data_IF_508537187333
#
_entry.id   IF_508537187333
#
_cell.length_a   1.000
_cell.length_b   1.000
_cell.length_c   1.000
_cell.angle_alpha   90.00
_cell.angle_beta   90.00
_cell.angle_gamma   90.00
#
_symmetry.space_group_name_H-M   'P 1'
#
loop_
_entity.id
_entity.type
_entity.pdbx_description
1 polymer ?
#
# COMPACT_ATOMS: atom_id res chain seq x y z
N UNK A 1 -10.97 5.82 -20.34
CA UNK A 1 -11.34 4.87 -19.89
C UNK A 1 -13.10 5.91 -19.66
N UNK A 2 -14.32 4.90 -19.87
CA UNK A 2 -15.22 5.40 -19.10
C UNK A 2 -15.25 5.40 -17.75
N UNK A 3 -16.13 6.93 -16.90
CA UNK A 3 -16.49 6.47 -15.98
C UNK A 3 -16.76 5.74 -14.95
N UNK A 4 -17.67 4.08 -15.49
CA UNK A 4 -17.62 3.09 -15.06
C UNK A 4 -16.55 2.12 -14.96
N UNK A 5 -15.79 2.20 -15.93
CA UNK A 5 -14.77 1.42 -15.92
C UNK A 5 -13.42 1.48 -15.07
N UNK A 6 -13.58 3.06 -14.90
CA UNK A 6 -12.26 3.41 -13.97
C UNK A 6 -13.09 3.14 -12.16
N UNK A 7 -14.20 3.55 -11.89
CA UNK A 7 -15.06 3.04 -11.04
C UNK A 7 -14.77 1.69 -10.62
N UNK A 8 -14.85 0.84 -11.55
CA UNK A 8 -14.48 -0.97 -11.47
C UNK A 8 -13.15 -0.94 -11.00
N UNK A 9 -12.49 -0.73 -11.98
CA UNK A 9 -10.68 -0.54 -11.60
C UNK A 9 -10.82 -0.22 -10.46
N UNK A 10 -11.07 1.24 -9.07
CA UNK A 10 -10.75 1.39 -8.55
C UNK A 10 -11.49 0.11 -7.19
N UNK A 11 -12.47 -0.32 -7.49
CA UNK A 11 -13.57 -1.64 -6.50
C UNK A 11 -12.61 -2.37 -6.74
N UNK A 12 -11.67 -2.81 -6.98
CA UNK A 12 -10.89 -4.00 -7.37
C UNK A 12 -10.38 -4.05 -6.01
N UNK A 13 -10.23 -5.56 -5.53
CA UNK A 13 -9.48 -5.76 -4.21
C UNK A 13 -8.10 -5.98 -4.56
N UNK A 14 -7.07 -5.39 -3.28
CA UNK A 14 -5.66 -6.23 -2.94
C UNK A 14 -5.75 -6.43 -2.30
N UNK A 15 -5.01 -8.14 -2.39
CA UNK A 15 -4.90 -9.10 -1.72
C UNK A 15 -3.63 -9.29 -1.83
N UNK A 16 -3.11 -9.72 -0.15
CA UNK A 16 -1.61 -9.73 -0.68
C UNK A 16 -1.36 -10.63 1.08
N UNK A 17 -0.55 -11.88 1.45
CA UNK A 17 -0.02 -12.42 2.69
C UNK A 17 0.22 -12.03 3.94
N UNK A 18 -0.38 -11.89 5.07
CA UNK A 18 0.13 -10.89 6.06
C UNK A 18 1.32 -10.84 6.31
N UNK A 19 2.16 -12.10 6.14
CA UNK A 19 3.93 -12.20 6.20
C UNK A 19 4.28 -11.20 5.73
N UNK A 20 3.76 -10.77 4.34
CA UNK A 20 4.55 -9.86 3.35
C UNK A 20 4.13 -8.40 4.18
N UNK A 21 3.19 -8.62 4.34
CA UNK A 21 2.55 -6.97 4.43
C UNK A 21 3.30 -6.13 6.05
N UNK A 22 3.49 -7.59 6.86
CA UNK A 22 4.30 -7.21 8.57
C UNK A 22 5.73 -7.76 8.10
N UNK A 23 6.18 -7.68 7.30
CA UNK A 23 7.55 -8.17 7.49
C UNK A 23 8.67 -7.90 6.07
N UNK A 24 7.17 -6.69 5.30
CA UNK A 24 8.53 -6.09 4.04
C UNK A 24 8.68 -4.88 4.41
N UNK A 25 10.14 -4.81 3.96
CA UNK A 25 11.11 -3.22 4.46
C UNK A 25 11.23 -2.80 2.83
N UNK A 26 10.86 -1.58 2.56
CA UNK A 26 11.10 -0.75 1.08
C UNK A 26 11.39 0.59 1.48
N UNK A 27 11.80 1.49 0.75
CA UNK A 27 11.61 3.14 1.05
C UNK A 27 10.99 3.34 -0.85
N UNK A 28 9.54 3.32 -0.88
CA UNK A 28 8.87 3.87 -1.88
C UNK A 28 8.21 5.09 -1.45
N UNK A 29 8.11 5.78 -2.50
CA UNK A 29 7.23 7.18 -2.60
C UNK A 29 5.78 6.59 -2.40
N UNK A 30 5.61 7.47 -2.52
CA UNK A 30 3.95 7.64 -2.63
C UNK A 30 2.89 6.91 -3.40
N UNK A 31 3.66 7.46 -4.76
CA UNK A 31 3.08 7.40 -6.02
C UNK A 31 3.55 5.45 -6.59
N UNK A 32 4.77 5.03 -6.24
CA UNK A 32 5.43 3.82 -6.69
C UNK A 32 4.72 2.83 -5.87
N UNK A 33 3.72 3.03 -4.31
CA UNK A 33 3.11 2.30 -3.19
C UNK A 33 1.93 2.26 -4.06
N UNK A 34 1.51 3.01 -4.72
CA UNK A 34 0.43 2.87 -5.52
C UNK A 34 -0.08 2.56 -7.11
N UNK A 35 1.73 2.59 -7.32
CA UNK A 35 1.57 1.81 -8.62
C UNK A 35 1.42 0.02 -8.17
N UNK A 36 2.41 -0.23 -7.06
CA UNK A 36 2.32 -1.61 -6.59
C UNK A 36 1.25 -1.98 -6.18
N UNK A 37 0.09 -1.41 -5.71
CA UNK A 37 -1.00 -1.86 -5.40
C UNK A 37 -1.90 -1.87 -6.37
N UNK A 38 -1.78 -0.67 -7.46
CA UNK A 38 -2.72 -0.81 -8.99
C UNK A 38 -2.57 -2.52 -9.34
N UNK A 39 -1.13 -2.60 -9.39
CA UNK A 39 -1.18 -4.20 -10.16
C UNK A 39 -0.93 -5.05 -8.95
N UNK A 40 -0.78 -4.93 -8.36
CA UNK A 40 -1.55 -6.10 -7.09
C UNK A 40 -3.05 -6.03 -7.34
N UNK A 41 -4.14 -5.30 -7.26
CA UNK A 41 -5.12 -5.64 -7.50
C UNK A 41 -5.83 -6.30 -8.89
N UNK A 42 -4.87 -6.22 -9.93
CA UNK A 42 -5.01 -7.08 -11.19
C UNK A 42 -4.99 -8.58 -10.95
N UNK A 43 -4.26 -9.05 -10.08
CA UNK A 43 -4.60 -10.28 -9.74
C UNK A 43 -5.60 -11.45 -9.09
N UNK A 44 -5.74 -11.92 -10.55
CA UNK A 44 -7.19 -12.93 -9.67
C UNK A 44 -6.83 -14.14 -9.13
N UNK A 45 -7.96 -14.89 -8.73
CA UNK A 45 -7.38 -16.46 -8.04
C UNK A 45 -7.48 -17.26 -9.26
N UNK A 46 -7.24 -16.86 -10.38
CA UNK A 46 -6.97 -18.10 -11.37
C UNK A 46 -5.50 -17.74 -12.00
N UNK A 47 -5.20 -16.74 -11.92
CA UNK A 47 -4.02 -16.56 -12.12
C UNK A 47 -2.64 -17.35 -11.56
N UNK A 48 -1.67 -17.81 -12.93
CA UNK A 48 -0.87 -18.78 -12.53
C UNK A 48 0.99 -17.67 -12.50
N UNK A 49 1.41 -18.31 -10.90
CA UNK A 49 2.81 -17.72 -11.22
C UNK A 49 3.41 -17.59 -12.48
N UNK A 50 3.67 -16.10 -12.98
CA UNK A 50 4.58 -15.54 -14.02
C UNK A 50 3.32 -14.97 -15.02
N UNK A 51 2.05 -14.83 -14.32
CA UNK A 51 1.17 -14.27 -15.85
C UNK A 51 1.89 -12.65 -15.94
N UNK A 52 1.64 -12.65 -17.02
CA UNK A 52 2.02 -11.12 -17.62
C UNK A 52 0.45 -10.30 -17.33
N UNK A 53 0.90 -8.66 -16.83
CA UNK A 53 0.17 -8.00 -17.09
C UNK A 53 -0.06 -6.93 -17.08
N UNK A 54 -0.81 -6.06 -18.36
CA UNK A 54 -1.15 -4.92 -19.08
C UNK A 54 -1.89 -3.74 -18.27
N UNK A 55 -1.25 -2.69 -18.64
CA UNK A 55 -1.81 -1.29 -18.10
C UNK A 55 -1.32 -0.36 -19.32
N UNK A 56 -2.18 0.68 -19.81
CA UNK A 56 -1.91 1.94 -20.40
C UNK A 56 -1.62 2.63 -19.63
N UNK A 57 -0.51 3.26 -20.17
CA UNK A 57 -0.59 5.10 -19.20
C UNK A 57 -1.90 5.85 -18.86
N UNK A 58 -2.50 5.91 -19.70
CA UNK A 58 -4.05 6.40 -19.49
C UNK A 58 -5.12 5.89 -18.58
N UNK A 59 -4.69 4.58 -18.01
CA UNK A 59 -5.87 3.84 -17.47
C UNK A 59 -5.02 4.22 -15.92
N UNK A 60 -4.11 4.03 -15.71
CA UNK A 60 -3.29 4.07 -14.54
C UNK A 60 -3.48 5.56 -14.11
N UNK A 61 -3.28 6.76 -15.25
CA UNK A 61 -3.28 7.99 -14.80
C UNK A 61 -4.84 8.31 -14.50
N UNK A 62 -5.91 7.23 -15.10
CA UNK A 62 -7.70 8.14 -14.36
C UNK A 62 -7.54 6.95 -13.04
N UNK A 63 -7.25 5.72 -13.22
CA UNK A 63 -7.63 5.28 -11.97
C UNK A 63 -6.56 5.99 -10.96
N UNK A 64 -5.59 6.29 -10.58
CA UNK A 64 -4.96 7.01 -9.33
C UNK A 64 -5.09 8.54 -9.68
N UNK A 65 -5.80 9.11 -10.18
CA UNK A 65 -6.38 10.93 -10.37
C UNK A 65 -5.14 11.23 -10.66
N UNK A 66 -4.28 10.69 -11.83
CA UNK A 66 -2.90 11.51 -11.88
C UNK A 66 -2.96 13.03 -12.43
N UNK A 67 -2.55 14.31 -12.29
CA UNK A 67 -3.31 15.38 -13.40
C UNK A 67 -2.90 14.83 -14.46
N UNK A 68 -3.54 15.27 -15.48
CA UNK A 68 -3.70 15.02 -16.57
C UNK A 68 -2.73 16.19 -17.28
N UNK A 69 -1.58 16.30 -17.42
CA UNK A 69 -0.35 17.33 -17.84
C UNK A 69 0.07 16.77 -19.12
N UNK A 70 -0.87 16.05 -20.20
CA UNK A 70 -0.13 15.41 -21.56
C UNK A 70 1.07 15.12 -21.54
N UNK A 71 1.18 14.29 -21.31
CA UNK A 71 2.96 13.19 -21.57
C UNK A 71 3.57 13.21 -20.38
N UNK A 72 3.13 13.85 -19.70
CA UNK A 72 4.13 13.63 -18.57
C UNK A 72 3.81 12.16 -17.50
N UNK A 73 2.57 11.69 -17.58
CA UNK A 73 2.43 10.46 -17.09
C UNK A 73 3.38 9.02 -17.73
N UNK A 74 3.28 9.48 -18.74
CA UNK A 74 4.25 8.32 -19.64
C UNK A 74 5.46 8.29 -18.75
N UNK A 75 6.33 9.71 -18.69
CA UNK A 75 7.76 9.50 -18.06
C UNK A 75 7.46 9.17 -16.46
N UNK A 76 6.29 10.14 -15.50
CA UNK A 76 6.35 9.17 -14.76
C UNK A 76 5.94 8.34 -14.66
N UNK A 77 5.35 7.18 -15.25
CA UNK A 77 4.89 5.91 -14.74
C UNK A 77 6.59 5.03 -15.37
N UNK A 78 7.46 5.51 -16.23
CA UNK A 78 8.48 5.38 -16.56
C UNK A 78 9.65 5.29 -15.25
N UNK A 79 9.70 6.41 -14.94
CA UNK A 79 10.86 6.84 -13.58
C UNK A 79 9.90 5.85 -12.06
N UNK A 80 8.95 5.82 -12.06
CA UNK A 80 8.33 5.26 -10.97
C UNK A 80 8.97 3.40 -11.63
N UNK A 81 8.89 2.94 -12.50
CA UNK A 81 9.10 1.60 -12.73
C UNK A 81 10.83 1.36 -12.53
N UNK A 82 11.68 2.18 -13.36
CA UNK A 82 12.93 2.39 -13.19
C UNK A 82 13.34 2.37 -11.55
N UNK A 83 12.81 3.17 -10.88
CA UNK A 83 13.40 3.58 -9.14
C UNK A 83 12.88 2.09 -8.55
N UNK A 84 11.76 1.37 -8.80
CA UNK A 84 11.11 0.34 -8.31
C UNK A 84 11.97 -1.03 -9.17
N UNK A 85 13.09 -0.68 -10.00
CA UNK A 85 13.61 -2.26 -10.46
C UNK A 85 15.44 -1.74 -9.87
N UNK A 86 15.75 -0.68 -8.93
CA UNK A 86 16.46 -0.22 -8.28
C UNK A 86 17.09 -0.18 -6.83
N UNK A 87 15.22 0.05 -6.27
CA UNK A 87 14.87 -0.21 -4.86
C UNK A 87 14.74 -1.87 -4.30
N UNK A 88 15.14 -2.26 -3.44
CA UNK A 88 15.16 -3.26 -3.55
C UNK A 88 13.98 -3.73 -2.28
N UNK A 89 12.88 -4.51 -2.32
CA UNK A 89 12.21 -5.05 -1.39
C UNK A 89 12.63 -6.50 -0.23
N UNK A 90 12.70 -6.09 1.17
CA UNK A 90 13.16 -6.76 1.70
C UNK A 90 12.08 -7.30 2.65
N UNK A 91 12.30 -8.61 2.76
CA UNK A 91 11.70 -9.23 3.67
C UNK A 91 12.19 -10.48 4.77
N UNK A 92 11.68 -10.07 5.43
CA UNK A 92 12.16 -10.75 6.91
C UNK A 92 11.80 -12.48 6.97
N UNK A 93 12.21 -13.60 6.18
CA UNK A 93 11.79 -15.15 6.04
C UNK A 93 12.38 -15.26 7.89
N UNK A 94 13.19 -15.51 8.41
CA UNK A 94 12.96 -16.23 9.73
C UNK A 94 14.38 -14.81 10.77
N UNK A 95 14.33 -15.38 11.59
CA UNK A 95 15.40 -14.56 12.31
C UNK A 95 17.12 -14.44 11.89
N UNK A 96 17.66 -15.18 11.10
CA UNK A 96 18.54 -15.63 10.24
C UNK A 96 18.59 -15.43 8.89
N UNK A 97 17.33 -15.23 8.22
CA UNK A 97 17.42 -14.90 6.83
C UNK A 97 16.48 -14.31 6.04
N UNK A 98 17.13 -13.31 5.51
CA UNK A 98 16.22 -12.16 4.73
C UNK A 98 16.13 -12.14 3.10
N UNK A 99 15.20 -12.47 2.91
CA UNK A 99 14.90 -12.09 0.95
C UNK A 99 15.21 -10.81 0.53
N UNK A 100 16.01 -10.55 -0.51
CA UNK A 100 16.33 -9.51 -0.87
C UNK A 100 15.87 -9.53 -2.47
N UNK A 101 14.97 -9.19 -3.13
CA UNK A 101 14.09 -9.29 -4.58
C UNK A 101 13.71 -7.90 -4.45
N UNK A 102 12.56 -7.89 -5.65
CA UNK A 102 12.26 -6.71 -5.96
C UNK A 102 10.74 -6.93 -6.48
N UNK A 103 9.94 -5.58 -6.47
CA UNK A 103 8.44 -6.14 -6.85
C UNK A 103 8.27 -6.99 -8.37
N UNK A 104 8.91 -6.96 -9.00
CA UNK A 104 8.65 -7.14 -10.79
C UNK A 104 10.27 -7.15 -11.00
N UNK A 105 9.73 -8.89 -11.69
CA UNK A 105 10.82 -9.28 -12.70
C UNK A 105 11.27 -8.44 -13.99
N UNK A 106 10.10 -8.64 -14.42
CA UNK A 106 10.22 -7.17 -15.87
C UNK A 106 9.68 -6.19 -16.10
N UNK A 107 9.90 -5.16 -16.58
CA UNK A 107 8.66 -4.11 -17.22
C UNK A 107 9.23 -3.94 -18.91
N UNK A 108 8.08 -3.81 -19.84
CA UNK A 108 8.39 -4.05 -21.00
C UNK A 108 7.41 -3.01 -21.27
N UNK A 109 8.04 -1.59 -22.06
CA UNK A 109 6.91 -0.23 -22.64
C UNK A 109 7.07 -0.89 -23.95
N UNK A 110 5.72 -0.59 -24.55
CA UNK A 110 5.51 -0.28 -25.86
C UNK A 110 5.04 1.00 -26.10
N UNK A 111 5.82 1.48 -26.92
CA UNK A 111 5.32 2.97 -27.50
C UNK A 111 4.39 3.00 -28.32
N UNK A 112 4.13 1.84 -28.97
CA UNK A 112 2.74 2.15 -30.13
C UNK A 112 1.50 2.04 -29.56
N UNK A 113 1.69 1.14 -28.45
CA UNK A 113 0.02 0.90 -27.66
C UNK A 113 0.15 1.87 -26.73
N UNK A 114 0.94 2.79 -26.33
CA UNK A 114 1.24 2.97 -24.94
C UNK A 114 0.97 2.66 -23.50
N UNK A 115 1.27 0.99 -23.47
CA UNK A 115 1.53 0.14 -22.55
C UNK A 115 2.52 -0.49 -22.03
N UNK A 116 2.48 -0.92 -20.85
CA UNK A 116 3.30 -1.21 -20.38
C UNK A 116 2.86 -2.91 -19.60
N UNK A 117 3.83 -3.49 -20.02
CA UNK A 117 3.49 -5.60 -19.41
C UNK A 117 4.88 -5.76 -18.62
N UNK A 118 4.37 -5.73 -17.20
CA UNK A 118 4.77 -6.46 -16.52
C UNK A 118 4.57 -7.73 -15.68
N UNK A 119 5.32 -9.01 -14.69
CA UNK A 119 5.35 -9.60 -14.44
C UNK A 119 5.93 -9.56 -12.64
N UNK A 120 5.24 -10.21 -11.62
CA UNK A 120 5.89 -10.15 -10.42
C UNK A 120 6.79 -11.18 -10.27
N UNK A 121 7.71 -10.84 -9.42
CA UNK A 121 8.90 -11.61 -8.68
C UNK A 121 8.44 -12.55 -8.48
N UNK A 122 8.89 -13.73 -8.66
CA UNK A 122 8.69 -15.40 -8.96
C UNK A 122 9.16 -15.41 -7.39
N UNK A 123 9.87 -14.78 -6.28
CA UNK A 123 9.74 -14.77 -5.33
C UNK A 123 8.60 -14.21 -4.11
N UNK A 124 7.62 -13.41 -4.96
CA UNK A 124 6.68 -12.97 -4.10
C UNK A 124 5.10 -13.43 -4.27
N UNK A 125 5.30 -14.87 -5.33
CA UNK A 125 4.38 -15.65 -5.38
C UNK A 125 3.85 -16.28 -3.95
N UNK A 126 4.58 -16.67 -2.86
CA UNK A 126 3.51 -17.25 -1.99
C UNK A 126 2.72 -16.27 -1.52
N UNK A 127 2.99 -14.94 -1.25
CA UNK A 127 2.78 -13.95 -0.78
C UNK A 127 1.16 -13.12 -1.67
N UNK A 128 1.22 -13.28 -2.77
CA UNK A 128 0.79 -13.14 -3.85
C UNK A 128 -0.20 -13.76 -4.70
N UNK A 129 -0.17 -14.77 -4.95
CA UNK A 129 -1.05 -15.99 -5.65
C UNK A 129 -1.53 -17.10 -4.58
N UNK A 130 -2.54 -17.02 -5.08
CA UNK A 130 -3.53 -18.48 -4.61
C UNK A 130 -3.59 -18.61 -2.80
N UNK A 131 -4.07 -17.59 -2.50
CA UNK A 131 -4.01 -17.23 -0.99
C UNK A 131 -5.09 -17.23 -0.59
N UNK A 132 -5.15 -18.41 0.32
CA UNK A 132 -6.14 -19.41 1.40
C UNK A 132 -6.39 -18.76 2.56
N UNK A 133 -5.39 -18.73 3.68
CA UNK A 133 -5.41 -18.06 4.56
C UNK A 133 -4.52 -16.96 5.17
N UNK A 134 -4.49 -16.39 6.08
CA UNK A 134 -3.42 -15.64 6.78
C UNK A 134 -3.08 -14.57 5.56
N UNK A 135 -4.18 -14.28 5.15
CA UNK A 135 -3.73 -12.85 4.23
C UNK A 135 -4.75 -11.63 4.67
N UNK A 136 -4.60 -10.63 3.89
CA UNK A 136 -4.96 -9.22 4.03
C UNK A 136 -5.88 -8.90 2.73
N UNK A 137 -7.41 -8.62 2.61
CA UNK A 137 -7.95 -7.73 1.65
C UNK A 137 -8.17 -6.84 2.02
N UNK A 138 -8.38 -5.58 1.13
CA UNK A 138 -8.91 -4.43 0.91
C UNK A 138 -9.05 -4.08 -0.57
N UNK A 139 -10.13 -2.78 -0.76
CA UNK A 139 -10.27 -2.64 -1.73
C UNK A 139 -9.30 -1.45 -2.34
N UNK A 140 -8.76 -1.29 -3.43
CA UNK A 140 -7.93 -0.25 -3.83
C UNK A 140 -7.78 0.82 -3.95
N UNK A 141 -9.11 1.35 -3.72
CA UNK A 141 -9.99 2.67 -3.40
C UNK A 141 -9.50 3.51 -2.22
N UNK A 142 -9.48 2.62 -1.15
CA UNK A 142 -9.24 3.14 0.29
C UNK A 142 -7.63 3.88 0.39
N UNK A 143 -6.43 3.09 -0.91
CA UNK A 143 -5.28 3.89 -0.77
C UNK A 143 -5.33 5.35 -1.63
N UNK A 144 -6.08 4.54 -2.40
CA UNK A 144 -5.29 5.75 -3.89
C UNK A 144 -6.53 7.38 -3.43
N UNK A 145 -7.06 7.71 -2.17
CA UNK A 145 -7.41 8.82 -1.65
C UNK A 145 -6.20 8.92 -0.60
N UNK A 146 -5.64 8.56 -0.45
CA UNK A 146 -4.39 8.50 0.45
C UNK A 146 -3.49 9.45 -0.44
N UNK A 147 -2.37 10.93 0.50
CA UNK A 147 -1.68 11.99 0.29
C UNK A 147 -0.06 11.75 1.15
N UNK A 148 -0.35 10.60 1.91
CA UNK A 148 0.90 9.79 2.90
C UNK A 148 1.16 8.50 2.40
N UNK A 149 2.70 8.71 2.06
CA UNK A 149 3.40 7.17 1.97
C UNK A 149 3.43 6.47 3.08
N UNK A 150 3.42 7.29 4.53
CA UNK A 150 2.85 6.35 5.90
C UNK A 150 1.58 6.24 5.79
N UNK A 151 0.50 6.31 5.46
CA UNK A 151 -0.57 6.42 5.84
C UNK A 151 -1.05 5.10 4.99
N UNK A 152 -0.43 4.87 3.62
CA UNK A 152 -0.59 3.66 3.57
C UNK A 152 -0.02 2.29 4.03
N UNK A 153 1.29 2.28 4.44
CA UNK A 153 1.97 1.47 5.00
C UNK A 153 1.25 1.13 6.52
N UNK A 154 0.96 2.48 7.32
CA UNK A 154 0.21 2.10 8.18
C UNK A 154 -1.14 1.27 7.95
N UNK A 155 -2.26 1.60 6.92
CA UNK A 155 -3.31 1.16 7.00
C UNK A 155 -3.35 -0.23 6.56
N UNK A 156 -2.27 -0.60 5.69
CA UNK A 156 -1.46 -2.01 5.05
C UNK A 156 -1.89 -2.80 6.60
N UNK A 157 -0.74 -2.71 6.92
CA UNK A 157 -0.32 -3.08 8.62
C UNK A 157 -1.36 -3.31 9.70
N UNK A 158 -2.29 -2.26 9.64
CA UNK A 158 -3.49 -2.30 10.49
C UNK A 158 -4.40 -3.10 10.21
N UNK A 159 -4.79 -3.32 8.85
CA UNK A 159 -5.93 -4.32 8.36
C UNK A 159 -5.33 -5.72 8.37
N UNK A 160 -3.89 -5.46 8.41
CA UNK A 160 -3.37 -7.11 8.66
C UNK A 160 -3.39 -7.98 10.26
N UNK A 161 -3.16 -6.69 10.88
CA UNK A 161 -4.24 -7.34 12.26
C UNK A 161 -4.80 -7.03 13.16
N UNK A 162 -6.49 -6.67 12.24
CA UNK A 162 -7.32 -6.19 12.60
C UNK A 162 -8.45 -7.48 13.05
N UNK A 163 -8.05 -8.39 12.75
CA UNK A 163 -8.45 -9.68 13.51
C UNK A 163 -8.22 -10.13 14.32
N UNK A 164 -6.71 -10.30 14.70
CA UNK A 164 -6.05 -10.15 16.23
C UNK A 164 -6.72 -10.10 17.37
N UNK A 165 -7.66 -9.04 17.14
CA UNK A 165 -8.20 -8.61 18.31
C UNK A 165 -8.59 -6.40 18.27
N UNK A 166 -9.17 -6.57 19.12
CA UNK A 166 -9.57 -4.91 19.65
C UNK A 166 -8.66 -4.19 19.67
N UNK A 167 -7.61 -4.30 20.49
CA UNK A 167 -6.37 -3.97 20.44
C UNK A 167 -5.71 -4.67 19.82
N UNK A 168 -4.15 -3.75 19.98
CA UNK A 168 -3.08 -4.18 19.03
C UNK A 168 -1.94 -3.33 19.40
N UNK A 169 -0.98 -3.90 20.46
CA UNK A 169 -0.03 -3.40 21.07
C UNK A 169 1.21 -2.92 19.93
N UNK A 170 1.80 -2.26 19.77
CA UNK A 170 3.85 -2.67 19.15
C UNK A 170 4.50 -1.41 19.29
N UNK A 171 5.60 -1.89 19.87
CA UNK A 171 7.21 -1.13 19.84
C UNK A 171 6.88 0.29 19.21
N UNK A 172 7.38 1.36 19.69
CA UNK A 172 7.49 2.55 18.72
C UNK A 172 8.65 2.22 17.73
N UNK A 173 9.94 1.69 17.87
CA UNK A 173 10.62 1.26 16.86
C UNK A 173 10.45 0.38 15.44
N UNK A 174 9.67 -0.34 16.01
CA UNK A 174 8.80 -2.09 15.45
C UNK A 174 7.63 -0.96 14.09
N UNK A 175 7.08 0.07 14.86
CA UNK A 175 5.85 0.64 14.44
C UNK A 175 6.72 1.83 13.27
N UNK A 176 8.01 2.50 13.48
CA UNK A 176 8.61 3.22 12.61
C UNK A 176 8.85 2.31 11.49
N UNK A 177 9.37 0.96 11.96
CA UNK A 177 10.11 0.37 10.60
C UNK A 177 8.85 -0.32 9.84
N UNK A 178 7.72 -0.32 10.22
CA UNK A 178 6.48 -1.08 9.52
C UNK A 178 5.96 0.62 8.42
N UNK A 179 6.36 1.77 9.42
CA UNK A 179 5.55 2.68 8.46
C UNK A 179 6.70 3.62 7.74
N UNK A 180 8.32 2.94 7.48
CA UNK A 180 9.24 2.85 6.76
C UNK A 180 9.86 5.02 7.39
N UNK A 181 9.28 4.93 8.74
CA UNK A 181 9.61 6.33 9.26
C UNK A 181 10.87 6.26 10.34
N UNK A 182 12.00 5.53 9.83
CA UNK A 182 12.87 5.25 10.97
C UNK A 182 13.88 6.29 10.75
N UNK A 183 13.78 6.99 10.15
CA UNK A 183 14.49 8.45 9.99
C UNK A 183 14.21 9.22 10.66
N UNK A 184 13.22 9.64 12.00
CA UNK A 184 12.46 10.70 12.84
C UNK A 184 13.17 10.12 14.15
N UNK A 185 14.24 10.55 14.64
CA UNK A 185 14.64 9.87 16.16
C UNK A 185 13.88 10.74 17.17
N UNK A 186 12.97 11.61 17.28
CA UNK A 186 12.37 11.91 18.10
C UNK A 186 10.93 11.66 17.67
N UNK A 187 10.10 11.34 19.30
CA UNK A 187 8.89 10.78 19.01
C UNK A 187 7.68 11.90 18.54
N UNK A 188 8.47 13.03 19.07
CA UNK A 188 7.41 14.44 18.56
C UNK A 188 6.90 14.02 17.13
N UNK A 189 8.62 14.36 16.54
CA UNK A 189 8.26 14.46 14.96
C UNK A 189 7.79 13.27 14.35
N UNK A 190 8.06 12.18 14.63
CA UNK A 190 7.14 10.99 14.02
C UNK A 190 5.70 11.36 14.00
N UNK A 191 5.59 11.63 15.49
CA UNK A 191 3.83 11.08 15.73
C UNK A 191 3.29 12.88 14.90
N UNK A 192 3.71 14.14 14.64
CA UNK A 192 3.06 14.99 14.14
C UNK A 192 3.20 15.02 12.61
N UNK A 193 4.60 14.44 12.10
CA UNK A 193 5.02 14.67 10.33
C UNK A 193 4.67 12.69 9.88
N UNK A 194 4.26 11.64 10.89
CA UNK A 194 3.97 10.75 9.95
C UNK A 194 2.59 10.02 10.87
N UNK A 195 2.53 9.74 12.17
CA UNK A 195 1.93 9.03 12.64
C UNK A 195 0.41 9.53 12.57
N UNK A 196 0.42 11.18 13.21
CA UNK A 196 -1.12 11.76 13.32
C UNK A 196 -1.74 12.04 11.95
N UNK A 197 -0.57 12.68 10.95
CA UNK A 197 -1.34 12.31 9.71
C UNK A 197 -1.82 11.58 9.14
N UNK A 198 -1.12 10.24 9.23
CA UNK A 198 -1.73 8.79 8.62
C UNK A 198 -2.78 7.99 8.96
N UNK A 199 -3.16 8.45 10.65
CA UNK A 199 -4.53 7.80 11.16
C UNK A 199 -5.31 9.33 10.53
N UNK A 200 -5.57 10.14 10.80
CA UNK A 200 -6.49 11.31 10.16
C UNK A 200 -6.83 10.92 8.41
N UNK A 201 -5.75 10.22 8.04
CA UNK A 201 -5.84 9.58 6.34
C UNK A 201 -6.56 8.31 6.39
N UNK A 202 -6.31 7.36 7.72
CA UNK A 202 -7.26 6.37 7.31
C UNK A 202 -8.49 6.38 8.19
N UNK A 203 -8.71 7.29 8.87
CA UNK A 203 -10.04 7.42 9.42
C UNK A 203 -10.90 7.77 8.74
N UNK A 204 -10.06 8.66 7.83
CA UNK A 204 -11.21 9.65 6.58
C UNK A 204 -11.75 8.86 5.47
N UNK A 205 -10.84 8.21 4.88
CA UNK A 205 -10.59 7.46 3.53
C UNK A 205 -10.92 5.92 3.84
N UNK A 206 -11.16 5.33 4.96
CA UNK A 206 -10.85 3.55 4.53
C UNK A 206 -11.82 3.34 4.87
N UNK A 207 -11.97 1.88 5.52
CA UNK A 207 -13.07 1.18 5.83
C UNK A 207 -12.37 0.72 7.55
N UNK A 208 -11.36 1.29 8.06
CA UNK A 208 -11.06 1.30 9.21
C UNK A 208 -11.44 2.48 10.25
N UNK A 209 -11.77 2.34 11.65
CA UNK A 209 -12.09 3.20 12.70
C UNK A 209 -10.46 3.07 13.42
N UNK A 210 -9.59 3.80 13.50
CA UNK A 210 -8.01 3.54 14.54
C UNK A 210 -8.28 4.54 15.64
N UNK A 211 -8.43 4.42 17.03
CA UNK A 211 -7.52 5.67 17.83
C UNK A 211 -6.52 4.95 18.86
N UNK A 212 -5.36 5.59 19.36
CA UNK A 212 -4.52 5.10 20.04
C UNK A 212 -4.23 5.41 21.21
N UNK A 213 -3.51 4.68 22.08
CA UNK A 213 -2.92 5.16 23.42
C UNK A 213 -0.90 4.91 23.46
N UNK A 214 -0.73 6.05 23.63
CA UNK A 214 0.93 5.96 23.75
C UNK A 214 0.75 5.16 25.43
N UNK A 215 2.10 4.35 25.07
CA UNK A 215 2.59 3.69 26.50
C UNK A 215 4.19 3.62 26.53
N UNK A 216 4.14 4.22 27.88
CA UNK A 216 5.67 4.58 28.21
C UNK A 216 5.87 3.98 29.43
N UNK A 217 7.48 3.66 29.55
CA UNK A 217 8.25 3.41 30.46
C UNK A 217 9.32 4.35 30.63
N UNK A 218 8.86 5.11 32.11
CA UNK A 218 9.72 5.91 32.74
C UNK A 218 8.29 6.99 31.75
N UNK A 219 9.61 8.27 31.25
CA UNK A 219 9.03 9.17 30.49
C UNK A 219 9.09 9.32 29.00
N UNK A 220 9.65 7.66 28.75
CA UNK A 220 9.92 7.61 27.57
C UNK A 220 8.58 7.18 26.67
N UNK A 221 8.20 7.43 25.75
CA UNK A 221 6.89 7.01 25.16
C UNK A 221 7.80 5.79 24.09
N UNK A 222 7.69 4.16 24.22
CA UNK A 222 8.30 2.88 23.94
C UNK A 222 7.63 2.17 22.92
N UNK A 223 5.88 3.01 23.26
CA UNK A 223 5.00 1.59 22.74
C UNK A 223 3.78 2.50 22.38
N UNK A 224 2.69 2.23 21.06
CA UNK A 224 1.47 2.49 20.87
C UNK A 224 1.04 1.41 20.89
N UNK A 225 -0.34 1.47 21.71
CA UNK A 225 -1.91 0.86 21.58
C UNK A 225 -2.68 0.89 20.73
N UNK A 226 -3.11 1.05 19.54
CA UNK A 226 -4.02 0.98 18.61
C UNK A 226 -5.36 0.16 19.01
N UNK A 227 -6.50 1.05 19.11
CA UNK A 227 -7.89 0.45 18.91
C UNK A 227 -8.67 0.22 17.56
N UNK A 228 -8.92 -0.68 16.72
CA UNK A 228 -9.40 -0.99 15.60
C UNK A 228 -10.64 -1.28 15.42
N UNK A 229 -11.04 -0.65 14.44
CA UNK A 229 -12.83 -0.92 14.20
C UNK A 229 -13.06 -1.07 13.04
N UNK A 230 -13.91 -1.70 12.64
CA UNK A 230 -14.48 -1.24 11.34
C UNK A 230 -15.14 0.08 11.24
N UNK A 231 -15.53 0.44 10.15
CA UNK A 231 -15.45 1.63 10.03
C UNK A 231 -17.47 1.78 9.65
N UNK A 232 -17.93 1.81 10.33
CA UNK A 232 -19.92 1.60 9.82
C UNK A 232 -20.52 2.84 9.17
N UNK A 233 -19.58 3.65 8.20
CA UNK A 233 -20.30 4.85 7.82
C UNK A 233 -20.18 4.77 6.80
N UNK A 234 -21.79 4.85 5.64
CA UNK A 234 -21.47 5.64 3.91
C UNK A 234 -21.32 6.69 4.04
N UNK A 235 -21.02 7.70 5.17
CA UNK A 235 -20.49 8.57 4.70
C UNK A 235 -18.98 9.04 4.28
N UNK A 236 -18.34 7.57 4.50
CA UNK A 236 -16.69 7.88 4.44
C UNK A 236 -16.96 7.36 3.02
N UNK A 237 -17.71 6.57 2.08
CA UNK A 237 -17.78 5.88 0.81
C UNK A 237 -17.79 7.56 -0.08
N UNK A 238 -18.49 8.33 0.49
CA UNK A 238 -19.05 9.38 -0.26
C UNK A 238 -17.75 10.41 -0.29
N UNK A 239 -17.01 10.78 1.09
CA UNK A 239 -15.75 11.30 1.33
C UNK A 239 -14.17 10.76 0.03
N UNK A 240 -14.01 9.61 0.11
CA UNK A 240 -13.56 8.74 -0.86
C UNK A 240 -13.52 9.81 -2.44
N UNK A 241 -14.86 9.30 -2.53
CA UNK A 241 -15.36 9.74 -3.98
C UNK A 241 -14.78 11.26 -4.21
N UNK A 242 -15.45 11.99 -2.97
CA UNK A 242 -14.99 13.32 -3.29
C UNK A 242 -13.75 13.62 -3.32
N UNK A 243 -12.71 12.95 -2.47
CA UNK A 243 -11.02 13.22 -2.67
C UNK A 243 -10.43 12.59 -3.97
N UNK A 244 -11.21 11.54 -4.77
CA UNK A 244 -10.34 10.94 -5.81
C UNK A 244 -11.03 11.97 -7.52
N UNK A 245 -11.97 12.76 -6.84
CA UNK A 245 -12.65 13.35 -8.04
C UNK A 245 -12.08 15.06 -8.24
N UNK A 246 -11.31 15.75 -6.83
CA UNK A 246 -11.14 16.56 -6.71
C UNK A 246 -9.36 16.56 -6.81
#
# INVERSE_FOLDING_TARGET
>A
MTKREVAEARSQFVAMGNELIQKKRYNLSLWEQKLVLYMVSKITPYDAPGTDYIFSYNEFEEVCNLNKDGGKSKKLVYDMLLELSTHPLEVKLTEHQTLITHWFNNAVFDDKTDTVKLDFSKYLVPYLYNLQTLYTQFCLENVLAMKSKYSVRLYEYLKSVKNLGYKHLITLDELKSRMGAENYDLYKDFRVRALTPALEEINKYTDLEVDYQERKTGKRITAIEFKIVAANEPSRFLNRQRALND
#
